data_IF_857839281243
#
_entry.id   IF_857839281243
#
_cell.length_a   1.000
_cell.length_b   1.000
_cell.length_c   1.000
_cell.angle_alpha   90.00
_cell.angle_beta   90.00
_cell.angle_gamma   90.00
#
_symmetry.space_group_name_H-M   'P 1'
#
loop_
_entity.id
_entity.type
_entity.pdbx_description
1 polymer ?
#
# COMPACT_ATOMS: atom_id res chain seq x y z
N UNK A 1 -1.86 -16.67 -14.45
CA UNK A 1 -1.74 -16.29 -13.22
C UNK A 1 -0.72 -15.87 -13.00
N UNK A 2 -0.49 -14.78 -12.34
CA UNK A 2 0.61 -14.00 -12.17
C UNK A 2 1.44 -14.11 -10.76
N UNK A 3 0.61 -14.33 -10.11
CA UNK A 3 1.31 -15.33 -8.49
C UNK A 3 1.18 -16.32 -8.53
N UNK A 4 1.67 -17.06 -8.00
CA UNK A 4 1.79 -18.81 -8.02
C UNK A 4 1.95 -19.06 -6.31
N UNK A 5 0.70 -20.03 -6.32
CA UNK A 5 0.85 -20.31 -4.84
C UNK A 5 0.41 -19.67 -3.67
N UNK A 6 -0.34 -19.04 -3.90
CA UNK A 6 -0.41 -17.95 -2.80
C UNK A 6 -2.42 -17.68 -2.58
N UNK A 7 -2.81 -18.45 -3.55
CA UNK A 7 -4.37 -18.12 -3.42
C UNK A 7 -4.85 -17.45 -1.88
N UNK A 8 -4.93 -18.27 -0.66
CA UNK A 8 -5.12 -17.96 0.58
C UNK A 8 -4.65 -16.93 1.19
N UNK A 9 -3.66 -16.03 0.85
CA UNK A 9 -2.77 -14.71 1.01
C UNK A 9 -3.64 -13.62 -0.22
N UNK A 10 -4.07 -14.16 -1.37
CA UNK A 10 -4.73 -13.28 -2.41
C UNK A 10 -5.80 -13.07 -1.90
N UNK A 11 -6.79 -13.98 -1.17
CA UNK A 11 -8.23 -13.80 -0.86
C UNK A 11 -8.11 -13.01 0.25
N UNK A 12 -7.29 -13.15 1.10
CA UNK A 12 -7.15 -12.06 2.02
C UNK A 12 -7.21 -11.37 2.00
N UNK A 13 -6.04 -10.62 1.12
CA UNK A 13 -5.73 -9.36 0.90
C UNK A 13 -7.05 -8.42 0.23
N UNK A 14 -7.52 -9.43 -0.54
CA UNK A 14 -8.71 -9.04 -1.52
C UNK A 14 -9.75 -8.65 -0.40
N UNK A 15 -10.17 -9.81 0.45
CA UNK A 15 -10.80 -9.31 1.73
C UNK A 15 -10.86 -7.92 2.45
N UNK A 16 -9.22 -7.69 2.82
CA UNK A 16 -9.22 -6.55 3.30
C UNK A 16 -8.96 -5.06 2.31
N UNK A 17 -9.19 -5.12 1.20
CA UNK A 17 -9.33 -4.36 -0.21
C UNK A 17 -10.71 -3.95 -0.31
N UNK A 18 -11.52 -4.91 -0.15
CA UNK A 18 -12.61 -5.17 -0.08
C UNK A 18 -13.64 -4.07 1.05
N UNK A 19 -13.07 -4.58 1.96
CA UNK A 19 -13.68 -3.55 3.86
C UNK A 19 -12.63 -2.41 3.14
N UNK A 20 -11.81 -2.35 2.79
CA UNK A 20 -11.68 -0.48 2.56
C UNK A 20 -10.05 -0.32 3.59
N UNK A 21 -9.67 -1.24 4.10
CA UNK A 21 -8.70 -1.78 5.02
C UNK A 21 -6.72 -1.71 4.83
N UNK A 22 -6.29 -1.52 5.45
CA UNK A 22 -4.96 -1.40 4.93
C UNK A 22 -4.23 -2.98 5.28
N UNK A 23 -3.16 -3.13 4.99
CA UNK A 23 -2.49 -4.16 5.46
C UNK A 23 -0.91 -4.62 5.53
N UNK A 24 -0.59 -4.62 6.57
CA UNK A 24 0.85 -5.14 7.28
C UNK A 24 1.52 -6.73 6.40
N UNK A 25 2.58 -6.55 5.54
CA UNK A 25 3.00 -7.83 5.45
C UNK A 25 4.72 -7.85 6.17
N UNK A 26 4.65 -8.74 6.88
CA UNK A 26 5.40 -9.32 7.56
C UNK A 26 6.57 -10.58 7.34
N UNK A 27 7.02 -9.71 6.43
CA UNK A 27 7.89 -11.09 5.54
C UNK A 27 9.87 -10.72 5.30
N UNK A 28 10.58 -11.71 5.17
CA UNK A 28 11.81 -11.09 4.77
C UNK A 28 11.69 -10.70 2.92
N UNK A 29 12.87 -10.38 2.84
CA UNK A 29 12.77 -9.47 1.23
C UNK A 29 13.07 -10.80 0.08
N UNK A 30 12.25 -9.92 -0.70
CA UNK A 30 12.60 -11.00 -1.88
C UNK A 30 11.35 -11.82 -2.54
N UNK A 31 10.26 -12.22 -1.63
CA UNK A 31 9.05 -12.84 -1.96
C UNK A 31 7.72 -12.24 -2.93
N UNK A 32 8.49 -11.67 -3.39
CA UNK A 32 7.66 -11.34 -4.26
C UNK A 32 6.36 -9.48 -3.78
N UNK A 33 6.78 -9.05 -3.23
CA UNK A 33 5.43 -7.76 -2.32
C UNK A 33 5.09 -7.08 -3.33
N UNK A 34 6.41 -6.62 -4.46
CA UNK A 34 6.34 -5.49 -5.56
C UNK A 34 5.43 -5.94 -6.66
N UNK A 35 5.27 -7.48 -6.68
CA UNK A 35 4.76 -7.77 -7.83
C UNK A 35 3.02 -8.45 -7.19
N UNK A 36 3.12 -8.22 -6.25
CA UNK A 36 1.69 -8.57 -5.78
C UNK A 36 0.98 -7.11 -5.81
N UNK A 37 1.87 -6.51 -4.96
CA UNK A 37 0.96 -4.73 -5.00
C UNK A 37 0.95 -4.31 -6.71
N UNK A 38 1.77 -4.71 -7.67
CA UNK A 38 1.83 -4.23 -9.29
C UNK A 38 0.59 -4.96 -9.77
N UNK A 39 0.71 -6.51 -9.34
CA UNK A 39 -0.82 -7.22 -9.87
C UNK A 39 -2.18 -6.88 -8.96
N UNK A 40 -1.61 -6.19 -7.78
CA UNK A 40 -3.12 -6.17 -7.85
C UNK A 40 -3.78 -4.75 -7.80
N UNK A 41 -3.00 -3.52 -8.39
CA UNK A 41 -3.19 -2.17 -9.33
C UNK A 41 -3.91 -1.99 -10.19
N UNK A 42 -3.10 -3.36 -11.09
CA UNK A 42 -3.60 -3.31 -12.80
C UNK A 42 -4.84 -4.20 -12.44
N UNK A 43 -4.98 -5.18 -11.58
CA UNK A 43 -6.27 -5.90 -11.87
C UNK A 43 -7.70 -5.28 -11.59
N UNK A 44 -7.32 -4.34 -10.73
CA UNK A 44 -7.98 -3.18 -10.42
C UNK A 44 -8.17 -1.53 -10.94
N UNK A 45 -7.25 -1.36 -11.86
CA UNK A 45 -7.14 0.17 -12.46
C UNK A 45 -7.15 0.86 -11.53
N UNK A 46 -5.90 0.94 -10.52
CA UNK A 46 -5.45 1.59 -9.44
C UNK A 46 -4.62 2.16 -9.61
N UNK A 47 -4.23 3.92 -9.46
CA UNK A 47 -2.68 4.10 -9.54
C UNK A 47 -2.10 3.85 -8.77
N UNK A 48 -0.96 3.12 -8.50
CA UNK A 48 -0.29 2.66 -7.65
C UNK A 48 1.63 3.29 -7.82
N UNK A 49 1.51 3.70 -6.40
CA UNK A 49 2.90 4.32 -5.74
C UNK A 49 3.74 3.06 -4.84
N UNK A 50 5.26 2.99 -5.31
CA UNK A 50 5.91 2.35 -4.30
C UNK A 50 7.00 3.51 -3.46
N UNK A 51 6.97 3.15 -1.96
CA UNK A 51 7.99 4.18 -1.78
C UNK A 51 8.65 3.23 -0.81
N UNK A 52 9.96 3.33 -0.83
CA UNK A 52 11.35 2.66 -0.14
C UNK A 52 11.63 3.19 1.17
N UNK A 53 11.07 2.91 2.34
CA UNK A 53 11.64 3.28 3.22
C UNK A 53 12.83 3.13 3.47
N UNK A 54 13.69 4.42 4.18
CA UNK A 54 15.18 4.38 4.96
C UNK A 54 14.98 5.56 5.52
N UNK A 55 16.26 5.79 6.52
CA UNK A 55 16.34 6.84 7.42
C UNK A 55 16.25 8.01 6.74
N UNK A 56 16.26 8.08 5.47
CA UNK A 56 16.51 9.64 5.25
C UNK A 56 15.23 10.23 4.06
N UNK A 57 14.13 9.32 4.49
CA UNK A 57 12.69 9.23 3.81
C UNK A 57 12.19 10.59 4.92
N UNK A 58 11.56 11.62 4.71
CA UNK A 58 11.09 12.39 5.09
C UNK A 58 9.42 12.39 5.24
N UNK A 59 8.23 12.76 6.03
CA UNK A 59 7.47 12.96 6.11
C UNK A 59 6.67 14.28 4.64
N UNK A 60 7.80 14.98 4.58
CA UNK A 60 7.34 15.97 3.64
C UNK A 60 7.24 15.05 1.85
N UNK A 61 8.45 14.23 1.90
CA UNK A 61 7.94 13.04 0.89
C UNK A 61 6.75 12.32 0.75
N UNK A 62 6.00 11.97 1.91
CA UNK A 62 4.46 11.61 1.80
C UNK A 62 3.52 12.02 1.17
N UNK A 63 3.56 13.33 2.00
CA UNK A 63 2.62 14.43 2.48
C UNK A 63 2.71 15.57 1.48
N UNK A 64 3.68 15.34 0.78
CA UNK A 64 3.80 16.77 -0.30
C UNK A 64 4.69 18.18 0.37
N UNK A 65 5.24 19.21 -0.40
CA UNK A 65 5.32 20.20 0.12
C UNK A 65 5.19 21.23 -0.77
N UNK A 66 5.54 22.49 -0.80
CA UNK A 66 5.52 23.84 -1.54
C UNK A 66 6.69 24.05 -2.18
N UNK A 67 6.78 24.48 -3.38
CA UNK A 67 7.70 24.75 -4.17
C UNK A 67 7.72 26.25 -4.30
N UNK A 68 8.52 27.25 -4.19
CA UNK A 68 8.71 28.56 -4.97
C UNK A 68 8.43 28.44 -6.50
N UNK A 69 7.82 28.73 -7.44
CA UNK A 69 8.25 28.92 -8.88
C UNK A 69 8.77 30.44 -9.29
N UNK A 70 10.08 30.86 -9.33
CA UNK A 70 10.05 31.93 -10.07
C UNK A 70 9.89 32.79 -11.00
N UNK A 71 9.24 31.90 -12.21
CA UNK A 71 8.70 32.04 -13.38
C UNK A 71 7.15 32.57 -12.93
N UNK A 72 6.66 32.19 -12.32
CA UNK A 72 4.90 32.56 -11.50
C UNK A 72 4.52 33.44 -10.46
N UNK A 73 6.01 33.29 -9.29
CA UNK A 73 5.72 34.45 -8.72
C UNK A 73 4.87 34.05 -7.17
N UNK A 74 4.77 32.60 -7.11
CA UNK A 74 3.75 32.05 -6.40
C UNK A 74 4.28 30.62 -5.63
N UNK A 75 4.06 30.22 -4.77
CA UNK A 75 4.20 28.50 -4.60
C UNK A 75 3.05 27.64 -4.91
N UNK A 76 3.99 27.03 -5.39
CA UNK A 76 2.78 25.59 -5.75
C UNK A 76 3.28 24.32 -5.51
N UNK A 77 2.16 23.88 -4.81
CA UNK A 77 2.46 22.52 -4.30
C UNK A 77 2.65 21.29 -5.32
N UNK A 78 3.34 20.55 -4.24
CA UNK A 78 3.96 19.07 -5.15
C UNK A 78 3.19 18.24 -3.95
N UNK A 79 2.57 17.30 -4.53
CA UNK A 79 1.78 16.33 -4.00
C UNK A 79 2.64 15.12 -3.64
N UNK A 80 2.76 14.48 -2.84
CA UNK A 80 4.16 13.50 -2.05
C UNK A 80 3.12 11.82 -2.73
N UNK A 81 3.94 11.22 -1.79
CA UNK A 81 3.79 9.75 -3.11
C UNK A 81 2.27 9.24 -1.89
N UNK A 82 1.31 10.04 -0.99
CA UNK A 82 0.46 9.20 -0.59
C UNK A 82 -0.69 9.62 -1.44
N UNK A 83 -0.57 10.66 -2.57
CA UNK A 83 -1.49 10.67 -3.62
C UNK A 83 -1.21 9.63 -4.49
N UNK A 84 -2.45 8.52 -4.42
CA UNK A 84 -2.25 7.68 -4.91
C UNK A 84 -2.99 6.46 -4.50
N UNK A 85 -3.98 5.86 -5.27
CA UNK A 85 -5.06 4.82 -4.63
C UNK A 85 -4.20 3.47 -4.16
N UNK A 86 -3.18 3.00 -4.23
CA UNK A 86 -2.63 1.68 -3.66
C UNK A 86 -1.21 2.12 -3.36
N UNK A 87 -0.64 2.47 -2.09
CA UNK A 87 0.81 2.71 -1.72
C UNK A 87 1.26 1.39 -1.63
N UNK A 88 2.67 0.85 -2.01
CA UNK A 88 3.57 -0.10 -1.49
C UNK A 88 4.28 0.40 -0.33
N UNK A 89 4.29 0.63 0.99
CA UNK A 89 5.63 1.22 1.52
C UNK A 89 5.97 -0.18 2.15
N UNK A 90 7.40 0.14 1.37
CA UNK A 90 8.14 -1.20 1.51
C UNK A 90 9.35 -0.63 2.22
N UNK A 91 9.21 -1.64 4.01
CA UNK A 91 10.37 -1.62 4.71
C UNK A 91 9.73 -0.38 5.87
N UNK A 92 8.68 -0.56 6.52
CA UNK A 92 8.46 0.97 7.21
C UNK A 92 9.12 1.09 8.49
N UNK A 93 9.63 -0.16 8.91
CA UNK A 93 10.82 0.09 10.47
C UNK A 93 11.73 0.38 10.11
N UNK A 94 12.32 0.72 9.13
CA UNK A 94 13.85 1.51 8.42
C UNK A 94 13.23 2.81 8.78
N UNK A 95 12.27 3.67 8.35
CA UNK A 95 12.21 5.06 8.63
C UNK A 95 12.00 5.51 9.68
N UNK A 96 12.50 7.21 10.28
CA UNK A 96 12.09 7.80 11.41
C UNK A 96 10.51 7.69 12.00
N UNK A 97 10.17 7.55 13.17
CA UNK A 97 9.08 7.71 13.78
C UNK A 97 8.19 8.43 13.55
N UNK A 98 8.61 9.77 13.04
CA UNK A 98 8.04 10.79 12.86
C UNK A 98 7.78 10.82 11.26
N UNK A 99 8.22 9.69 10.11
CA UNK A 99 7.86 9.52 8.92
C UNK A 99 6.72 8.27 9.21
N UNK A 100 6.64 7.91 9.97
CA UNK A 100 5.49 6.31 10.04
C UNK A 100 4.62 7.16 11.29
N UNK A 101 4.73 7.93 11.85
CA UNK A 101 3.46 8.50 12.12
C UNK A 101 2.77 9.79 11.27
N UNK A 102 3.07 9.98 9.73
CA UNK A 102 2.70 11.09 9.36
C UNK A 102 2.15 10.12 7.94
N UNK A 103 2.78 8.72 7.60
CA UNK A 103 1.95 7.54 6.74
C UNK A 103 0.56 7.49 7.90
N UNK A 104 0.79 6.77 9.04
CA UNK A 104 -0.39 6.25 9.98
C UNK A 104 -1.59 7.57 9.78
N UNK A 105 -1.11 8.61 10.08
CA UNK A 105 -1.88 9.78 10.05
C UNK A 105 -3.02 9.42 9.08
N UNK A 106 -2.05 9.49 7.62
CA UNK A 106 -2.89 9.85 6.48
C UNK A 106 -3.85 8.46 5.69
N UNK A 107 -3.43 7.51 6.80
CA UNK A 107 -3.67 5.97 6.54
C UNK A 107 -5.36 5.87 7.38
N UNK A 108 -5.86 7.01 8.64
CA UNK A 108 -6.53 7.29 9.42
C UNK A 108 -7.32 8.33 8.77
N UNK A 109 -6.99 9.26 8.60
CA UNK A 109 -7.56 10.36 8.41
C UNK A 109 -8.32 10.72 6.55
N UNK A 110 -7.32 10.14 5.86
CA UNK A 110 -7.52 10.17 4.45
C UNK A 110 -7.38 11.17 3.87
N UNK A 111 -6.62 12.11 4.51
CA UNK A 111 -6.27 13.52 4.73
C UNK A 111 -5.10 14.07 5.13
N UNK A 112 -4.26 15.59 3.87
CA UNK A 112 -3.18 15.52 4.59
C UNK A 112 -2.74 17.04 4.76
N UNK A 113 -2.34 17.83 5.57
CA UNK A 113 -2.53 19.09 5.73
C UNK A 113 -1.22 19.62 6.08
N UNK A 114 -0.84 20.45 4.89
CA UNK A 114 0.20 21.00 4.51
C UNK A 114 -0.18 22.49 4.34
N UNK A 115 0.74 23.52 5.47
CA UNK A 115 1.14 24.85 5.30
C UNK A 115 -0.74 25.66 5.35
N UNK A 116 -1.32 24.69 6.40
CA UNK A 116 -2.94 25.23 6.65
C UNK A 116 -3.39 24.98 5.87
N UNK A 117 -3.40 24.28 4.61
CA UNK A 117 -4.69 23.96 3.68
C UNK A 117 -4.64 21.88 3.66
N UNK A 118 -5.67 21.72 3.89
CA UNK A 118 -6.50 20.13 3.79
C UNK A 118 -6.37 20.31 2.32
N UNK A 119 -5.65 18.71 2.15
CA UNK A 119 -5.92 18.06 0.96
C UNK A 119 -6.31 16.51 1.33
N UNK A 120 -7.25 15.75 0.54
CA UNK A 120 -8.34 14.70 0.41
C UNK A 120 -7.18 13.78 -0.70
N UNK A 121 -6.78 12.89 -0.10
CA UNK A 121 -6.15 11.70 -0.83
C UNK A 121 -7.34 10.96 -2.08
N UNK A 122 -6.50 10.51 -2.91
CA UNK A 122 -7.31 9.55 -3.80
C UNK A 122 -8.51 8.76 -3.36
N UNK A 123 -9.59 8.47 -3.50
CA UNK A 123 -10.19 7.22 -2.93
C UNK A 123 -10.59 6.00 -4.72
N UNK A 124 -10.35 5.09 -3.83
CA UNK A 124 -9.74 4.38 -2.49
C UNK A 124 -8.07 4.70 -2.38
N UNK A 125 -8.12 4.75 -1.39
CA UNK A 125 -6.56 4.62 -0.48
C UNK A 125 -6.62 3.81 0.59
N UNK A 126 -5.49 2.78 -0.45
CA UNK A 126 -5.21 1.62 0.48
C UNK A 126 -3.46 1.56 0.24
N UNK A 127 -2.91 1.14 1.81
CA UNK A 127 -1.91 1.11 1.96
C UNK A 127 -1.30 -0.72 2.36
N UNK A 128 -0.39 -1.24 1.38
CA UNK A 128 0.31 -2.51 1.66
C UNK A 128 1.64 -1.91 2.30
N UNK A 129 1.91 -2.00 3.98
CA UNK A 129 3.28 -1.85 4.32
C UNK A 129 3.79 -2.93 4.12
N UNK A 130 4.81 -3.08 4.19
CA UNK A 130 5.80 -4.33 4.76
C UNK A 130 7.27 -3.95 5.72
N UNK A 131 7.56 -4.88 6.42
CA UNK A 131 8.35 -4.90 7.02
C UNK A 131 9.16 -5.90 7.29
N UNK A 132 10.62 -6.38 8.10
CA UNK A 132 11.24 -7.10 7.76
C UNK A 132 11.25 -7.71 9.42
N UNK A 133 10.94 -8.49 10.00
CA UNK A 133 10.63 -9.31 11.46
C UNK A 133 12.09 -9.18 11.78
N UNK A 134 12.98 -9.53 11.19
CA UNK A 134 14.74 -9.92 11.62
C UNK A 134 15.39 -8.68 11.18
N UNK A 135 15.21 -8.36 12.87
CA UNK A 135 15.83 -6.90 13.37
C UNK A 135 17.46 -6.78 12.34
N UNK A 136 17.57 -6.12 11.59
CA UNK A 136 18.74 -5.97 11.16
C UNK A 136 19.45 -4.63 12.16
N UNK A 137 20.64 -4.25 11.87
CA UNK A 137 20.95 -2.93 13.36
C UNK A 137 20.54 -1.57 12.40
N UNK A 138 19.41 -0.70 13.43
CA UNK A 138 18.76 0.62 12.79
C UNK A 138 17.18 0.25 12.13
N UNK A 139 16.69 -0.76 12.56
CA UNK A 139 15.64 -0.99 12.09
C UNK A 139 14.50 -1.40 13.67
N UNK A 140 13.59 -0.09 13.79
CA UNK A 140 12.63 -0.17 14.91
C UNK A 140 11.35 -0.45 14.78
N UNK A 141 10.62 -1.68 14.93
CA UNK A 141 9.49 -2.74 15.18
C UNK A 141 8.39 -1.41 15.67
N UNK A 142 7.29 -1.80 14.49
CA UNK A 142 5.95 -0.79 14.86
C UNK A 142 5.79 -0.82 16.30
N UNK A 143 5.04 -0.15 17.21
CA UNK A 143 4.35 -0.15 18.39
C UNK A 143 3.25 -0.79 17.90
N UNK A 144 2.78 -1.84 18.62
CA UNK A 144 1.40 -2.09 18.87
C UNK A 144 0.44 -1.42 18.45
N UNK A 145 0.33 -0.33 19.40
CA UNK A 145 -0.72 0.61 18.85
C UNK A 145 -1.04 1.09 17.74
N UNK A 146 0.56 1.39 16.59
CA UNK A 146 0.81 1.84 15.54
C UNK A 146 0.03 0.64 14.58
N UNK A 147 0.22 -0.95 14.63
CA UNK A 147 -0.19 -1.96 14.20
C UNK A 147 -1.74 -2.15 14.30
N UNK A 148 -2.26 -1.70 14.81
CA UNK A 148 -3.78 -1.56 15.14
C UNK A 148 -4.45 -0.96 13.96
N UNK A 149 -4.05 0.14 13.10
CA UNK A 149 -4.32 0.77 11.70
C UNK A 149 -4.57 -0.33 10.51
N UNK A 150 -3.49 -1.22 10.55
CA UNK A 150 -3.37 -2.23 9.56
C UNK A 150 -5.15 -3.33 9.72
N UNK A 151 -5.46 -3.31 8.82
CA UNK A 151 -6.70 -4.73 8.98
C UNK A 151 -6.11 -5.68 9.30
N UNK A 152 -5.43 -6.41 8.84
CA UNK A 152 -4.66 -7.70 8.50
C UNK A 152 -3.07 -7.51 8.25
N UNK A 153 -2.52 -8.62 9.58
CA UNK A 153 -0.80 -8.29 9.04
C UNK A 153 -0.89 -9.94 8.44
N UNK A 154 -0.08 -9.83 7.92
CA UNK A 154 -0.02 -11.68 6.42
C UNK A 154 1.31 -11.81 6.71
N UNK A 155 1.65 -12.97 6.77
CA UNK A 155 3.20 -13.47 5.98
C UNK A 155 2.70 -14.10 4.16
N UNK A 156 3.57 -13.72 3.39
CA UNK A 156 3.35 -14.16 2.07
C UNK A 156 4.15 -15.53 2.13
N UNK A 157 5.24 -15.40 2.70
CA UNK A 157 6.43 -16.43 2.73
C UNK A 157 7.06 -16.94 1.32
N UNK A 158 7.74 -17.76 1.22
CA UNK A 158 7.92 -18.66 -0.11
C UNK A 158 7.56 -19.42 -0.86
N UNK A 159 7.37 -19.21 -1.89
CA UNK A 159 7.05 -19.89 -2.96
C UNK A 159 6.78 -21.55 -2.65
N UNK A 160 6.06 -22.22 -3.05
CA UNK A 160 6.08 -24.39 -2.46
C UNK A 160 7.07 -24.37 -3.67
N UNK A 161 8.06 -25.81 -3.84
CA UNK A 161 8.90 -26.71 -4.19
C UNK A 161 8.31 -26.32 -6.24
N UNK A 162 7.16 -26.47 -6.38
CA UNK A 162 6.64 -26.71 -7.32
C UNK A 162 6.41 -25.27 -8.16
N UNK A 163 6.01 -24.09 -7.11
CA UNK A 163 5.67 -22.70 -7.72
C UNK A 163 7.11 -22.16 -7.97
N UNK A 164 8.09 -22.67 -7.24
CA UNK A 164 9.58 -22.27 -7.44
C UNK A 164 10.11 -22.84 -8.86
N UNK A 165 9.86 -24.08 -9.01
CA UNK A 165 10.45 -24.38 -10.35
C UNK A 165 9.73 -24.50 -11.09
N UNK A 166 7.87 -23.59 -11.79
CA UNK A 166 7.48 -22.99 -12.37
C UNK A 166 8.04 -21.69 -12.76
N UNK A 167 8.56 -20.79 -11.51
CA UNK A 167 9.60 -19.27 -11.69
C UNK A 167 10.86 -19.84 -12.24
N UNK A 168 11.74 -21.10 -12.17
CA UNK A 168 12.71 -20.79 -12.66
C UNK A 168 12.41 -21.67 -14.14
N UNK A 169 11.63 -21.95 -14.32
CA UNK A 169 11.60 -22.58 -15.93
C UNK A 169 10.93 -21.36 -16.52
N UNK A 170 10.42 -19.95 -16.37
CA UNK A 170 9.69 -19.05 -16.50
C UNK A 170 10.46 -17.91 -17.04
N UNK A 171 11.97 -18.24 -16.33
CA UNK A 171 12.88 -16.89 -16.19
C UNK A 171 13.79 -17.12 -18.03
N UNK A 172 13.03 -15.37 -18.85
CA UNK A 172 13.39 -15.63 -19.73
C UNK A 172 11.47 -15.25 -20.19
N UNK A 173 10.66 -15.08 -20.00
CA UNK A 173 9.49 -14.52 -20.32
C UNK A 173 8.82 -13.20 -19.96
N UNK A 174 8.42 -12.56 -20.61
CA UNK A 174 8.17 -11.60 -20.42
C UNK A 174 7.55 -11.02 -18.85
N UNK A 175 7.16 -10.20 -18.19
CA UNK A 175 6.68 -9.99 -16.72
C UNK A 175 5.32 -10.28 -17.14
N UNK A 176 5.06 -11.37 -16.32
CA UNK A 176 3.73 -11.72 -16.26
C UNK A 176 2.76 -10.56 -15.99
N UNK A 177 3.16 -9.97 -15.13
CA UNK A 177 2.69 -8.17 -14.86
C UNK A 177 2.32 -7.51 -15.87
N UNK A 178 3.08 -7.35 -17.23
CA UNK A 178 2.93 -5.98 -17.95
C UNK A 178 1.68 -6.64 -19.03
N UNK A 179 0.90 -7.96 -19.10
CA UNK A 179 0.31 -7.96 -19.80
C UNK A 179 -1.28 -8.07 -19.08
N UNK A 180 -1.35 -7.70 -18.27
CA UNK A 180 -2.55 -7.82 -16.81
C UNK A 180 -3.33 -6.80 -17.62
N UNK A 181 -4.59 -6.86 -17.94
CA UNK A 181 -5.75 -5.91 -18.03
C UNK A 181 -6.86 -5.97 -16.55
N UNK A 182 -7.02 -4.80 -16.78
CA UNK A 182 -8.35 -4.79 -15.46
C UNK A 182 -9.34 -5.73 -15.48
N UNK A 183 -9.49 -6.33 -14.79
CA UNK A 183 -10.72 -7.21 -14.49
C UNK A 183 -12.19 -6.29 -13.02
N UNK A 184 -11.52 -5.46 -12.81
CA UNK A 184 -12.68 -4.87 -12.00
C UNK A 184 -12.40 -2.70 -12.42
N UNK A 185 -13.12 -2.04 -12.55
CA UNK A 185 -13.18 -0.95 -12.61
C UNK A 185 -12.70 0.25 -11.36
N UNK A 186 -12.81 1.07 -11.20
CA UNK A 186 -12.47 1.69 -9.63
C UNK A 186 -13.66 2.18 -9.93
N UNK A 187 -14.81 2.51 -10.18
CA UNK A 187 -16.18 2.60 -10.14
C UNK A 187 -16.76 1.56 -9.29
N UNK A 188 -16.79 0.35 -9.73
CA UNK A 188 -17.28 -0.72 -9.38
C UNK A 188 -16.37 -1.08 -7.99
N UNK A 189 -15.09 -0.81 -7.67
CA UNK A 189 -14.37 -0.88 -6.40
C UNK A 189 -15.01 -0.29 -5.56
N UNK A 190 -15.51 1.07 -5.67
CA UNK A 190 -15.71 2.10 -5.36
C UNK A 190 -17.03 1.48 -4.43
N UNK A 191 -18.10 1.35 -5.39
CA UNK A 191 -19.13 0.47 -5.25
C UNK A 191 -19.45 -0.38 -4.45
N UNK A 192 -18.47 -1.53 -4.63
CA UNK A 192 -18.37 -2.56 -3.68
C UNK A 192 -17.90 -2.03 -2.32
N UNK A 193 -17.24 -1.29 -1.52
CA UNK A 193 -16.93 -0.32 -0.55
C UNK A 193 -18.22 0.14 0.57
N UNK A 194 -18.77 0.51 -1.10
CA UNK A 194 -19.65 1.96 0.32
C UNK A 194 -21.33 0.54 0.55
N UNK A 195 -20.95 -0.14 -0.27
CA UNK A 195 -21.56 -1.69 0.14
C UNK A 195 -21.49 -2.30 1.38
N UNK A 196 -20.58 -2.68 1.74
CA UNK A 196 -19.80 -3.27 2.87
C UNK A 196 -19.69 -2.14 4.06
N UNK A 197 -19.70 -0.89 3.86
CA UNK A 197 -20.08 -0.13 4.93
C UNK A 197 -21.22 0.06 5.38
N UNK A 198 -22.37 0.59 4.15
CA UNK A 198 -23.76 0.37 4.87
C UNK A 198 -24.53 -0.89 5.46
N UNK A 199 -23.82 -2.23 5.09
CA UNK A 199 -24.42 -3.55 5.68
C UNK A 199 -23.57 -3.34 7.26
N UNK A 200 -22.65 -2.81 7.11
CA UNK A 200 -22.12 -2.95 9.13
C UNK A 200 -22.40 -1.86 9.59
N UNK A 201 -23.13 -0.26 9.11
CA UNK A 201 -23.81 0.13 9.93
C UNK A 201 -25.80 0.04 10.31
N UNK A 202 -26.05 -0.85 9.57
CA UNK A 202 -27.51 -1.71 9.71
C UNK A 202 -27.75 -2.36 10.40
N UNK A 203 -25.96 -3.00 11.08
CA UNK A 203 -26.12 -4.47 11.99
C UNK A 203 -25.85 -3.45 13.17
N UNK A 204 -25.66 -2.25 13.40
CA UNK A 204 -24.88 -1.36 14.49
C UNK A 204 -26.36 -0.92 14.86
N UNK A 205 -27.47 -0.94 14.56
CA UNK A 205 -28.57 -0.21 14.82
C UNK A 205 -29.68 -1.40 15.34
N UNK A 206 -29.61 -2.48 16.00
CA UNK A 206 -30.62 -3.50 16.62
C UNK A 206 -30.33 -3.07 18.43
#
# INVERSE_FOLDING_TARGET
NVILGKDKQIREIMAAFLAGGHILLEDIPGVGKTTLATAFSKAMALDCKRVQFTPDVMPSDLTGYSVYRNDLGQFIYQPGSVFCNLLLADEINRTSPKTQSALLEVMEERKVSVEGVTREVPEPFIVIATQNPLGNAGTQSLPEAQMDRFMITLSIGYPDYESELDMAMSVGKQSRTSDMTPVVSIDDFISCLLYTSDAADDLTRV
#
